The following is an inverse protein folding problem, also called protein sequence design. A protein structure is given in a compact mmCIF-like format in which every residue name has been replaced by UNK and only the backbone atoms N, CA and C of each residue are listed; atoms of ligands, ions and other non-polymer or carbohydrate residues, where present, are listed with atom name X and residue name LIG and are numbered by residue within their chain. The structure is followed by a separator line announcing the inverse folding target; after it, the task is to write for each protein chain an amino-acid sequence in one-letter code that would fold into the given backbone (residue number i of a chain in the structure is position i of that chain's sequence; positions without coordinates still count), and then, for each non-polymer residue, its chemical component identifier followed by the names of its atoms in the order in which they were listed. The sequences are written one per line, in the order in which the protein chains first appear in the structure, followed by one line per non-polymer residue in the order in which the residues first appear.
data_IF_330891585378
#
_entry.id   IF_330891585378
#
_cell.length_a   1.000
_cell.length_b   1.000
_cell.length_c   1.000
_cell.angle_alpha   90.00
_cell.angle_beta   90.00
_cell.angle_gamma   90.00
#
_symmetry.space_group_name_H-M   'P 1'
#
loop_
_entity.id
_entity.type
_entity.pdbx_description
1 polymer ?
#
# COMPACT_ATOMS: atom_id res chain seq x y z
N UNK A 1 3.93 -4.86 22.35
CA UNK A 1 4.31 -4.27 20.87
C UNK A 1 3.69 -5.65 19.69
N UNK A 2 2.90 -5.25 18.83
CA UNK A 2 2.38 -6.02 17.59
C UNK A 2 4.06 -6.10 16.89
N UNK A 3 4.27 -6.72 16.20
CA UNK A 3 5.36 -7.59 14.81
C UNK A 3 5.44 -6.27 14.32
N UNK A 4 6.19 -5.08 13.77
CA UNK A 4 6.14 -4.14 12.22
C UNK A 4 5.44 -4.82 11.26
N UNK A 5 5.44 -6.10 10.81
CA UNK A 5 4.94 -6.77 9.58
C UNK A 5 3.32 -6.68 10.34
N UNK A 6 2.55 -7.11 11.48
CA UNK A 6 1.81 -7.26 11.82
C UNK A 6 0.98 -6.02 11.44
N UNK A 7 1.39 -4.87 12.01
CA UNK A 7 1.01 -3.30 11.41
C UNK A 7 1.21 -2.98 10.02
N UNK A 8 2.37 -3.72 9.41
CA UNK A 8 2.44 -3.56 8.02
C UNK A 8 0.71 -4.22 7.51
N UNK A 9 0.68 -5.32 7.68
CA UNK A 9 -0.39 -5.82 7.20
C UNK A 9 -1.74 -4.90 7.65
N UNK A 10 -2.11 -4.59 8.46
CA UNK A 10 -3.07 -4.22 9.54
C UNK A 10 -3.35 -2.71 8.46
N UNK A 11 -2.04 -2.22 7.71
CA UNK A 11 -2.12 -0.80 7.25
C UNK A 11 -2.56 -1.34 5.87
N UNK A 12 -1.71 -2.65 5.22
CA UNK A 12 -2.79 -2.65 3.16
C UNK A 12 -3.78 -3.03 3.85
N UNK A 13 -4.69 -3.87 4.85
CA UNK A 13 -5.78 -3.89 5.12
C UNK A 13 -6.40 -2.99 5.01
N UNK A 14 -6.00 -2.09 5.66
CA UNK A 14 -7.28 -0.46 5.78
C UNK A 14 -6.82 0.30 4.00
N UNK A 15 -5.97 0.04 3.41
CA UNK A 15 -5.57 0.51 2.02
C UNK A 15 -6.85 -0.56 0.96
N UNK A 16 -6.69 -1.65 1.37
CA UNK A 16 -7.14 -2.36 0.63
C UNK A 16 -9.33 -2.18 0.77
N UNK A 17 -9.53 -1.93 1.98
CA UNK A 17 -10.96 -1.51 2.39
C UNK A 17 -11.25 0.01 1.64
N UNK A 18 -9.99 0.73 2.14
CA UNK A 18 -10.28 2.28 1.31
C UNK A 18 -10.39 1.82 -0.46
N UNK A 19 -9.53 0.86 -1.41
CA UNK A 19 -9.91 0.75 -2.38
C UNK A 19 -11.35 0.31 -2.54
N UNK A 20 -11.70 -0.61 -2.11
CA UNK A 20 -12.74 -1.29 -1.67
C UNK A 20 -14.43 -0.86 -1.71
N UNK A 21 -14.36 0.33 -1.30
CA UNK A 21 -15.45 1.66 -0.17
C UNK A 21 -15.83 2.43 -1.69
N UNK A 22 -15.12 2.47 -2.71
CA UNK A 22 -15.40 3.52 -3.50
C UNK A 22 -14.92 3.21 -4.99
N UNK A 23 -15.49 3.28 -6.03
CA UNK A 23 -14.72 3.07 -7.83
C UNK A 23 -13.51 3.79 -7.59
N UNK A 24 -12.65 3.02 -8.17
CA UNK A 24 -11.18 3.72 -8.33
C UNK A 24 -11.03 4.02 -9.59
N UNK A 25 -10.73 5.58 -9.74
CA UNK A 25 -10.56 5.86 -10.87
C UNK A 25 -8.89 5.84 -11.29
N UNK A 26 -8.86 4.85 -12.39
CA UNK A 26 -6.86 4.74 -12.97
C UNK A 26 -7.11 5.38 -14.33
N UNK A 27 -7.69 6.49 -14.69
CA UNK A 27 -7.68 6.77 -16.11
C UNK A 27 -5.83 7.20 -16.38
N UNK A 28 -4.76 7.81 -15.33
CA UNK A 28 -3.68 7.64 -15.21
C UNK A 28 -2.74 6.79 -15.07
N UNK A 29 -2.92 5.21 -14.89
CA UNK A 29 -2.47 4.50 -14.30
C UNK A 29 -1.89 3.51 -15.63
N UNK A 30 -0.96 3.33 -15.46
CA UNK A 30 0.32 3.11 -16.46
C UNK A 30 0.43 1.42 -15.62
N UNK A 31 0.32 0.96 -13.86
CA UNK A 31 0.32 -0.16 -13.61
C UNK A 31 -0.39 -0.65 -13.07
N UNK A 32 -1.44 -0.61 -13.25
CA UNK A 32 -2.92 -1.08 -13.42
C UNK A 32 -3.84 -0.78 -14.35
N UNK A 33 -4.71 -2.04 -14.72
CA UNK A 33 -5.41 -1.67 -16.29
C UNK A 33 -6.66 -1.57 -15.77
N UNK A 34 -7.20 -2.04 -14.65
CA UNK A 34 -8.57 -2.01 -13.52
C UNK A 34 -7.76 -2.44 -12.28
N UNK A 35 -9.28 -2.24 -11.54
CA UNK A 35 -9.69 -2.26 -10.44
C UNK A 35 -9.52 -3.65 -9.44
N UNK A 36 -9.54 -4.77 -9.80
CA UNK A 36 -9.15 -5.79 -9.54
C UNK A 36 -7.27 -6.23 -9.59
N UNK A 37 -6.91 -5.71 -10.03
CA UNK A 37 -4.99 -6.17 -10.94
C UNK A 37 -4.74 -5.36 -9.16
N UNK A 38 -5.34 -3.95 -9.01
CA UNK A 38 -4.86 -3.48 -7.71
C UNK A 38 -4.76 -4.19 -6.65
N UNK A 39 -6.06 -4.42 -6.46
CA UNK A 39 -6.98 -5.08 -5.08
C UNK A 39 -5.63 -6.44 -5.16
N UNK A 40 -6.16 -7.23 -6.50
CA UNK A 40 -4.54 -8.42 -6.61
C UNK A 40 -3.57 -8.37 -5.87
N UNK A 41 -3.13 -7.13 -6.60
CA UNK A 41 -1.29 -6.51 -6.19
C UNK A 41 -1.42 -6.57 -4.49
N UNK A 42 -2.21 -5.81 -4.09
CA UNK A 42 -2.04 -5.18 -2.61
C UNK A 42 -2.27 -6.58 -1.74
N UNK A 43 -3.29 -7.85 -2.09
CA UNK A 43 -3.37 -8.98 -1.93
C UNK A 43 -2.79 -9.94 -1.55
N UNK A 44 -1.54 -9.77 -2.52
CA UNK A 44 -0.38 -10.62 -3.13
C UNK A 44 0.79 -10.21 -1.78
N UNK A 45 0.64 -8.93 -1.72
CA UNK A 45 1.82 -7.62 -1.18
C UNK A 45 1.41 -8.74 0.14
N UNK A 46 0.11 -8.32 1.01
CA UNK A 46 -0.31 -9.16 2.66
C UNK A 46 0.25 -10.50 2.46
N UNK A 47 -0.77 -11.13 1.74
CA UNK A 47 -0.23 -12.73 1.60
C UNK A 47 1.41 -13.02 1.76
N UNK A 48 2.07 -12.31 1.54
CA UNK A 48 3.57 -12.05 1.42
C UNK A 48 4.56 -11.75 2.82
N UNK A 49 4.21 -10.86 3.26
CA UNK A 49 4.13 -10.23 4.80
C UNK A 49 3.78 -11.14 5.69
N UNK A 50 2.48 -11.90 5.41
CA UNK A 50 1.83 -12.85 6.58
C UNK A 50 2.77 -14.11 6.42
N UNK A 51 3.58 -14.49 5.20
CA UNK A 51 4.22 -15.39 5.31
C UNK A 51 5.90 -15.20 6.18
N UNK A 52 5.83 -14.06 6.54
CA UNK A 52 7.36 -13.23 6.62
C UNK A 52 8.06 -12.78 5.28
N UNK A 53 7.60 -12.86 4.34
CA UNK A 53 8.23 -12.61 3.15
C UNK A 53 7.99 -11.12 2.89
N UNK A 54 9.48 -10.14 3.04
CA UNK A 54 9.46 -8.86 2.84
C UNK A 54 10.23 -8.36 1.35
N UNK A 55 9.98 -9.48 0.40
CA UNK A 55 11.02 -9.35 -0.95
C UNK A 55 10.55 -8.34 -1.81
N UNK A 56 8.86 -7.97 -1.37
CA UNK A 56 8.18 -7.00 -2.00
C UNK A 56 8.34 -5.37 -1.26
N UNK A 57 8.84 -5.30 -0.46
CA UNK A 57 9.08 -4.13 0.07
C UNK A 57 9.49 -3.19 0.12
N UNK A 58 10.42 -2.99 -0.83
CA UNK A 58 11.44 -1.76 -1.47
C UNK A 58 9.75 -1.56 -2.79
N UNK A 59 9.11 -3.02 -3.42
CA UNK A 59 8.22 -1.87 -4.47
C UNK A 59 6.78 -1.20 -4.22
N UNK A 60 6.68 -1.90 -2.94
CA UNK A 60 5.63 -1.18 -2.12
C UNK A 60 6.02 0.02 -1.88
N UNK A 61 7.21 0.47 -1.34
CA UNK A 61 7.65 2.09 -1.64
C UNK A 61 7.69 2.98 -2.55
N UNK A 62 7.64 2.34 -3.57
CA UNK A 62 7.60 2.71 -4.74
C UNK A 62 5.96 3.01 -5.13
N UNK A 63 4.68 2.14 -4.99
CA UNK A 63 3.64 2.16 -4.69
C UNK A 63 3.12 3.36 -3.87
N UNK A 64 3.74 3.36 -3.01
CA UNK A 64 3.58 4.47 -1.78
C UNK A 64 4.26 5.80 -1.52
N UNK A 65 5.19 5.78 -2.88
CA UNK A 65 5.76 7.33 -3.13
C UNK A 65 4.91 8.65 -3.56
N UNK A 66 5.27 9.61 -2.98
CA UNK A 66 4.73 10.48 -3.28
C UNK A 66 4.64 10.80 -5.19
N UNK A 67 3.73 11.27 -5.64
CA UNK A 67 3.38 10.79 -7.27
C UNK A 67 3.22 9.56 -7.13
N UNK A 68 3.36 8.63 -6.78
CA UNK A 68 3.46 6.95 -7.24
C UNK A 68 2.01 6.51 -7.25
N UNK A 69 1.61 5.06 -7.32
CA UNK A 69 0.71 4.68 -8.48
C UNK A 69 -0.78 5.10 -7.60
N UNK A 70 -0.54 4.44 -5.88
CA UNK A 70 -1.01 4.94 -4.91
C UNK A 70 -1.50 6.37 -4.72
N UNK A 71 -0.64 6.84 -4.75
CA UNK A 71 -1.55 8.65 -4.13
C UNK A 71 -1.81 9.11 -5.89
N UNK A 72 -1.79 8.66 -6.69
CA UNK A 72 -2.30 9.16 -8.07
C UNK A 72 -4.05 8.66 -7.99
N UNK A 73 -3.90 7.48 -7.66
CA UNK A 73 -5.67 6.83 -7.61
C UNK A 73 -6.48 7.30 -6.56
N UNK A 74 -5.57 7.38 -5.70
CA UNK A 74 -6.33 8.34 -4.07
C UNK A 74 -6.78 9.38 -4.47
N UNK A 75 -5.57 10.46 -4.89
CA UNK A 75 -6.49 11.29 -5.61
C UNK A 75 -7.59 12.06 -6.68
N UNK A 76 -7.39 10.60 -7.64
CA UNK A 76 -8.35 10.70 -8.94
C UNK A 76 -9.26 10.30 -8.35
N UNK A 77 -9.75 9.10 -7.04
CA UNK A 77 -10.28 8.73 -6.29
C UNK A 77 -11.14 9.35 -5.13
N UNK A 78 -10.99 10.44 -4.95
CA UNK A 78 -11.63 11.36 -4.10
C UNK A 78 -10.81 10.55 -2.39
N UNK A 79 -9.84 9.98 -2.44
CA UNK A 79 -9.49 9.63 -0.94
C UNK A 79 -8.00 10.05 -0.88
N UNK A 80 -8.10 11.08 -1.19
CA UNK A 80 -6.60 11.33 -0.91
C UNK A 80 -6.31 11.97 0.30
N UNK A 81 -7.01 12.42 1.07
CA UNK A 81 -6.19 12.73 2.36
C UNK A 81 -6.30 11.26 3.26
N UNK A 82 -7.27 10.25 2.87
CA UNK A 82 -6.88 9.35 3.80
C UNK A 82 -5.32 7.68 3.68
N UNK A 83 -5.38 8.46 2.11
CA UNK A 83 -4.18 7.89 1.91
C UNK A 83 -2.64 8.86 2.29
N UNK A 84 -2.93 9.89 2.74
CA UNK A 84 -1.85 10.85 3.68
C UNK A 84 -1.63 10.18 4.24
N UNK A 85 -2.50 9.83 5.36
CA UNK A 85 -2.55 9.18 6.94
C UNK A 85 -1.42 7.99 6.69
N UNK A 86 -2.43 7.37 5.96
CA UNK A 86 -1.91 5.76 5.70
C UNK A 86 -0.33 5.29 5.04
N UNK A 87 -0.13 6.65 3.68
CA UNK A 87 1.35 6.88 3.54
C UNK A 87 2.61 7.23 4.63
N UNK A 88 1.88 8.19 5.27
CA UNK A 88 2.69 8.62 6.58
C UNK A 88 3.20 7.36 7.34
N UNK A 89 1.80 6.77 7.94
CA UNK A 89 2.12 5.68 8.61
C UNK A 89 2.99 4.36 7.95
N UNK A 90 2.76 4.31 6.57
CA UNK A 90 4.00 3.29 5.91
C UNK A 90 5.10 3.66 5.60
N UNK A 91 5.34 4.91 5.66
CA UNK A 91 6.98 4.95 6.23
C UNK A 91 7.99 5.15 7.22
N UNK A 92 6.83 5.26 8.09
CA UNK A 92 7.78 5.06 9.54
C UNK A 92 8.19 3.76 9.72
N UNK A 93 6.35 2.54 9.26
CA UNK A 93 6.83 1.12 8.79
C UNK A 93 8.18 0.24 8.35
N UNK A 94 8.17 1.26 6.99
CA UNK A 94 9.21 0.84 6.10
C UNK A 94 10.39 0.92 6.95
N UNK A 95 10.76 2.49 7.54
CA UNK A 95 12.08 2.82 8.18
C UNK A 95 12.29 1.78 9.25
N UNK A 96 11.45 1.21 9.94
CA UNK A 96 11.68 0.51 10.99
C UNK A 96 11.85 -1.10 10.58
N UNK A 97 11.53 -1.73 9.43
CA UNK A 97 11.90 -2.96 8.62
C UNK A 97 12.84 -2.74 8.04
N UNK A 98 13.15 -1.63 7.55
CA UNK A 98 14.77 -1.17 7.13
C UNK A 98 15.56 -1.55 7.95
N UNK A 99 15.73 -1.14 9.36
CA UNK A 99 16.90 -0.98 10.39
C UNK A 99 16.73 -1.86 11.02
N UNK A 100 15.83 -2.83 11.34
CA UNK A 100 15.84 -4.34 11.44
C UNK A 100 16.45 -5.21 10.54
N UNK A 101 16.83 -4.69 9.56
CA UNK A 101 17.39 -5.65 8.26
C UNK A 101 19.05 -5.42 8.69
N UNK A 102 19.68 -4.70 9.05
CA UNK A 102 20.72 -4.25 9.65
C UNK A 102 21.59 -4.83 10.84
#
# INVERSE_FOLDING_TARGET
MQSPETELVDLLDQVLAAVRAVPQDLTWQRRYANEQELIDDLDDCVGRIRRHDLSRLDELSLVFAPTGSLCEIAASSGWLDLYTVLGNRFDALYARLRDNEK
#
